data_IF_477080406570
#
_entry.id   IF_477080406570
#
_cell.length_a   1.000
_cell.length_b   1.000
_cell.length_c   1.000
_cell.angle_alpha   90.00
_cell.angle_beta   90.00
_cell.angle_gamma   90.00
#
_symmetry.space_group_name_H-M   'P 1'
#
loop_
_entity.id
_entity.type
_entity.pdbx_description
1 polymer ?
#
# COMPACT_ATOMS: atom_id res chain seq x y z
N UNK A 1 9.36 -7.89 -6.98
CA UNK A 1 10.80 -7.81 -6.38
C UNK A 1 11.82 -6.61 -7.12
N UNK A 2 12.01 -6.00 -6.71
CA UNK A 2 12.55 -4.49 -7.62
C UNK A 2 13.73 -5.16 -7.20
N UNK A 3 14.96 -4.60 -8.43
CA UNK A 3 16.13 -4.98 -8.13
C UNK A 3 16.77 -3.22 -9.04
N UNK A 4 18.28 -3.20 -8.07
CA UNK A 4 19.15 -2.31 -8.75
C UNK A 4 20.14 -3.60 -9.11
N UNK A 5 21.05 -3.33 -10.43
CA UNK A 5 22.13 -3.47 -10.09
C UNK A 5 23.81 -2.89 -10.31
N UNK A 6 24.36 -2.94 -9.60
CA UNK A 6 25.95 -2.18 -9.43
C UNK A 6 26.67 -3.05 -10.98
N UNK A 7 26.65 -2.36 -11.90
CA UNK A 7 27.71 -3.46 -13.17
C UNK A 7 29.21 -2.27 -13.29
N UNK A 8 30.31 -3.01 -13.52
CA UNK A 8 31.04 -2.16 -14.01
C UNK A 8 30.52 -2.10 -15.89
N UNK A 9 30.00 -0.72 -16.28
CA UNK A 9 29.80 -0.70 -17.54
C UNK A 9 30.79 0.20 -18.66
N UNK A 10 31.84 0.09 -18.31
CA UNK A 10 32.71 0.61 -19.17
C UNK A 10 33.56 -1.00 -19.88
N UNK A 11 34.14 -0.82 -20.97
CA UNK A 11 34.31 -2.26 -21.45
C UNK A 11 35.54 -2.83 -20.76
N UNK A 12 36.73 -2.19 -20.66
CA UNK A 12 38.00 -2.71 -20.18
C UNK A 12 37.54 -2.99 -18.71
N UNK A 13 36.50 -2.37 -18.15
CA UNK A 13 35.78 -2.90 -16.54
C UNK A 13 35.43 -4.04 -16.57
N UNK A 14 34.77 -4.47 -18.05
CA UNK A 14 34.14 -5.82 -17.80
C UNK A 14 35.27 -6.83 -18.32
N UNK A 15 35.62 -6.41 -19.65
CA UNK A 15 37.16 -7.46 -19.59
C UNK A 15 37.82 -7.67 -18.32
N UNK A 16 38.26 -6.70 -17.39
CA UNK A 16 38.88 -7.09 -16.33
C UNK A 16 37.90 -7.88 -15.27
N UNK A 17 36.26 -7.75 -15.21
CA UNK A 17 35.74 -8.26 -14.32
C UNK A 17 35.09 -9.60 -14.87
N UNK A 18 35.41 -9.82 -16.15
CA UNK A 18 35.38 -11.10 -16.44
C UNK A 18 36.57 -11.97 -16.61
N UNK A 19 37.49 -11.53 -16.64
CA UNK A 19 38.78 -11.99 -16.34
C UNK A 19 38.67 -12.56 -15.08
N UNK A 20 37.93 -11.50 -13.84
CA UNK A 20 38.39 -11.98 -12.55
C UNK A 20 37.30 -12.76 -12.34
N UNK A 21 36.04 -12.93 -12.68
CA UNK A 21 35.33 -13.94 -12.85
C UNK A 21 35.47 -15.58 -13.45
N UNK A 22 36.91 -15.15 -14.01
CA UNK A 22 36.99 -16.28 -15.19
C UNK A 22 38.35 -16.86 -13.51
N UNK A 23 38.87 -15.93 -12.83
CA UNK A 23 40.26 -16.81 -12.09
C UNK A 23 38.93 -17.19 -11.14
N UNK A 24 37.78 -16.53 -10.61
CA UNK A 24 37.30 -17.00 -9.20
C UNK A 24 37.87 -16.38 -8.46
N UNK A 25 38.80 -15.25 -8.51
CA UNK A 25 39.21 -14.55 -7.40
C UNK A 25 39.34 -13.18 -7.28
N UNK A 26 38.54 -12.55 -6.23
CA UNK A 26 38.81 -11.34 -6.13
C UNK A 26 39.21 -10.29 -5.36
N UNK A 27 40.19 -11.51 -4.78
CA UNK A 27 41.52 -11.25 -3.93
C UNK A 27 42.65 -10.10 -4.73
N UNK A 28 42.73 -10.54 -6.14
CA UNK A 28 43.48 -9.55 -7.17
C UNK A 28 43.01 -8.55 -6.91
N UNK A 29 42.15 -7.66 -6.99
CA UNK A 29 41.45 -6.50 -7.18
C UNK A 29 40.65 -5.60 -5.32
N UNK A 30 41.64 -5.73 -4.47
CA UNK A 30 41.04 -5.43 -3.49
C UNK A 30 40.06 -4.63 -3.04
N UNK A 31 40.82 -2.89 -3.27
CA UNK A 31 40.29 -1.94 -3.36
C UNK A 31 39.08 -1.86 -3.95
N UNK A 32 39.07 -2.27 -5.49
CA UNK A 32 38.37 -2.46 -6.34
C UNK A 32 36.61 -3.02 -5.35
N UNK A 33 36.83 -4.37 -5.09
CA UNK A 33 36.41 -5.25 -4.58
C UNK A 33 35.21 -4.73 -3.16
N UNK A 34 36.54 -3.76 -2.45
CA UNK A 34 36.15 -3.39 -1.24
C UNK A 34 34.72 -1.68 -1.40
N UNK A 35 35.19 -1.39 -2.68
CA UNK A 35 34.66 0.21 -3.58
C UNK A 35 33.45 -0.74 -4.00
N UNK A 36 32.67 -1.76 -4.85
CA UNK A 36 31.85 -2.44 -5.26
C UNK A 36 31.08 -2.39 -4.20
N UNK A 37 31.78 -2.76 -2.73
CA UNK A 37 30.03 -3.52 -1.28
C UNK A 37 30.19 -1.76 -0.84
N UNK A 38 31.00 -0.76 -1.04
CA UNK A 38 30.62 0.48 -0.39
C UNK A 38 29.98 0.73 -0.80
N UNK A 39 30.20 1.11 -2.34
CA UNK A 39 28.59 1.88 -3.58
C UNK A 39 27.34 0.45 -3.07
N UNK A 40 27.38 -0.36 -3.23
CA UNK A 40 26.32 -1.20 -2.98
C UNK A 40 25.51 -0.64 -1.67
N UNK A 41 26.09 -0.72 -0.53
CA UNK A 41 25.50 0.01 0.87
C UNK A 41 25.35 1.18 0.71
N UNK A 42 26.09 1.96 0.05
CA UNK A 42 25.40 3.32 -0.20
C UNK A 42 24.26 3.75 -0.90
N UNK A 43 24.37 2.69 -1.91
CA UNK A 43 22.58 2.90 -2.46
C UNK A 43 21.27 2.02 -1.71
N UNK A 44 21.82 1.19 -0.55
CA UNK A 44 20.80 0.38 -0.22
C UNK A 44 20.63 1.33 0.97
N UNK A 45 21.40 2.16 1.33
CA UNK A 45 21.25 3.11 2.78
C UNK A 45 20.20 4.23 2.32
N UNK A 46 20.19 4.56 0.87
CA UNK A 46 19.36 5.80 0.36
C UNK A 46 18.67 5.60 0.20
N UNK A 47 18.24 4.46 -0.36
CA UNK A 47 16.31 3.39 -0.18
C UNK A 47 16.52 3.05 0.86
N UNK A 48 17.06 2.94 1.68
CA UNK A 48 16.04 2.84 3.31
C UNK A 48 15.66 4.06 4.05
N UNK A 49 16.57 5.12 4.01
CA UNK A 49 16.74 6.32 4.12
C UNK A 49 14.84 7.01 3.62
N UNK A 50 15.16 6.66 2.33
CA UNK A 50 13.94 7.27 1.65
C UNK A 50 12.56 6.01 1.99
N UNK A 51 12.68 4.99 1.92
CA UNK A 51 11.63 4.15 3.19
C UNK A 51 11.17 4.94 4.66
N UNK A 52 12.09 5.20 5.57
CA UNK A 52 11.88 5.71 6.34
C UNK A 52 11.42 7.46 6.05
N UNK A 53 11.13 7.59 4.87
CA UNK A 53 10.75 9.34 5.00
C UNK A 53 12.08 10.50 5.42
N UNK A 54 13.14 9.95 5.63
CA UNK A 54 14.01 10.77 6.15
C UNK A 54 15.30 11.43 4.95
N UNK A 55 14.79 11.16 3.61
CA UNK A 55 15.56 11.65 2.34
C UNK A 55 15.12 10.86 1.59
N UNK A 56 14.93 12.42 0.59
CA UNK A 56 14.23 12.43 -0.88
C UNK A 56 14.86 11.80 -1.93
N UNK A 57 14.53 11.29 -3.20
CA UNK A 57 15.29 10.68 -4.02
C UNK A 57 14.92 11.98 -5.33
N UNK A 58 16.12 12.83 -5.74
CA UNK A 58 15.39 13.54 -7.00
C UNK A 58 14.52 12.69 -7.95
N UNK A 59 13.06 13.34 -8.38
CA UNK A 59 12.68 12.74 -9.79
C UNK A 59 11.79 11.94 -9.08
N UNK A 60 11.75 11.83 -7.95
CA UNK A 60 11.02 10.41 -6.80
C UNK A 60 10.25 11.32 -5.73
N UNK A 61 8.39 11.14 -6.21
CA UNK A 61 8.12 11.89 -5.05
C UNK A 61 7.75 11.43 -3.32
N UNK A 62 8.19 12.16 -2.67
CA UNK A 62 8.69 11.74 -1.04
C UNK A 62 7.45 10.67 -0.58
N UNK A 63 7.88 9.84 0.70
CA UNK A 63 7.39 8.88 0.83
C UNK A 63 6.25 9.31 1.63
N UNK A 64 5.01 9.91 1.74
CA UNK A 64 4.02 10.04 2.12
C UNK A 64 3.57 9.47 3.40
N UNK A 65 3.53 7.47 3.17
CA UNK A 65 3.84 7.24 4.76
C UNK A 65 4.87 6.17 4.58
N UNK A 66 5.72 6.56 5.63
CA UNK A 66 6.60 6.42 6.17
C UNK A 66 6.92 4.72 6.43
N UNK A 67 7.31 3.37 6.25
CA UNK A 67 7.36 1.92 6.77
C UNK A 67 8.67 1.27 6.77
N UNK A 68 8.19 0.89 7.95
CA UNK A 68 9.75 0.16 7.95
C UNK A 68 10.04 -1.13 7.66
N UNK A 69 8.32 -1.92 6.85
CA UNK A 69 8.93 -3.51 6.50
C UNK A 69 9.23 -2.70 5.43
N UNK A 70 9.20 -1.57 4.42
CA UNK A 70 9.61 -1.07 3.09
C UNK A 70 10.90 -1.17 3.31
N UNK A 71 11.31 -0.25 4.12
CA UNK A 71 12.80 -0.05 4.63
C UNK A 71 13.54 -1.27 4.96
N UNK A 72 12.96 -2.30 5.39
CA UNK A 72 13.89 -3.45 6.28
C UNK A 72 13.69 -4.15 5.15
N UNK A 73 12.72 -4.20 3.93
CA UNK A 73 12.94 -5.43 3.07
C UNK A 73 13.97 -4.76 2.13
N UNK A 74 14.94 -3.72 2.10
CA UNK A 74 16.09 -3.52 1.39
C UNK A 74 17.37 -4.44 1.67
N UNK A 75 18.17 -5.75 0.46
CA UNK A 75 18.62 -6.50 0.81
C UNK A 75 19.75 -6.06 -0.54
N UNK A 76 21.03 -6.66 0.42
CA UNK A 76 22.26 -6.30 -0.91
C UNK A 76 22.71 -7.54 -0.70
N UNK A 77 22.56 -8.31 -1.80
CA UNK A 77 23.25 -9.66 -2.25
C UNK A 77 24.67 -9.38 -3.36
N UNK A 78 25.76 -9.66 -2.81
CA UNK A 78 27.35 -10.35 -3.96
C UNK A 78 26.73 -11.97 -4.58
N UNK A 79 26.91 -11.37 -5.89
CA UNK A 79 26.28 -12.13 -7.26
C UNK A 79 27.47 -13.19 -7.35
N UNK A 80 28.56 -12.05 -7.77
CA UNK A 80 29.67 -12.87 -8.23
C UNK A 80 30.63 -11.73 -7.82
N UNK A 81 32.16 -11.66 -7.91
CA UNK A 81 33.19 -10.57 -7.43
C UNK A 81 32.38 -9.50 -8.58
N UNK A 82 32.70 -8.27 -7.84
CA UNK A 82 32.73 -7.06 -8.44
C UNK A 82 30.82 -7.13 -8.98
N UNK A 83 29.97 -7.81 -8.46
CA UNK A 83 28.61 -7.87 -8.70
C UNK A 83 27.95 -7.73 -7.52
N UNK A 84 27.13 -6.72 -7.43
CA UNK A 84 26.09 -6.47 -6.36
C UNK A 84 24.78 -6.29 -6.81
N UNK A 85 24.06 -6.82 -6.61
CA UNK A 85 22.33 -6.57 -6.63
C UNK A 85 21.85 -6.16 -5.42
N UNK A 86 21.08 -4.87 -5.23
CA UNK A 86 20.50 -3.81 -4.07
C UNK A 86 18.88 -4.16 -4.68
N UNK A 87 18.27 -5.07 -3.78
CA UNK A 87 16.84 -5.36 -4.22
C UNK A 87 15.93 -5.28 -2.74
N UNK A 88 14.67 -4.66 -3.10
CA UNK A 88 13.51 -4.41 -1.95
C UNK A 88 12.58 -5.82 -2.22
N UNK A 89 12.19 -6.62 -1.01
CA UNK A 89 11.52 -7.86 -1.20
C UNK A 89 10.29 -7.58 -0.20
N UNK A 90 10.08 -6.30 -0.09
CA UNK A 90 8.71 -5.69 0.41
C UNK A 90 7.66 -5.96 -0.30
N UNK A 91 6.15 -6.26 -0.17
CA UNK A 91 5.38 -6.37 -0.49
C UNK A 91 5.13 -4.99 -1.75
N UNK A 92 5.41 -3.85 -0.68
CA UNK A 92 4.96 -2.80 -0.82
C UNK A 92 6.27 -2.39 -2.39
N UNK A 93 6.77 -2.54 -2.53
CA UNK A 93 8.13 -2.29 -3.32
C UNK A 93 7.43 -2.53 -4.76
N UNK A 94 7.20 -3.57 -5.49
CA UNK A 94 6.61 -3.55 -6.78
C UNK A 94 5.43 -2.31 -6.68
N UNK A 95 4.44 -2.14 -5.77
CA UNK A 95 3.43 -1.52 -6.12
C UNK A 95 3.98 0.19 -6.08
N UNK A 96 4.91 0.39 -5.07
CA UNK A 96 5.39 1.97 -5.17
C UNK A 96 6.45 2.07 -6.53
N UNK A 97 7.04 0.97 -7.20
CA UNK A 97 7.93 1.36 -7.94
C UNK A 97 7.21 1.63 -9.65
N UNK A 98 6.31 0.57 -9.87
CA UNK A 98 5.48 0.17 -11.23
C UNK A 98 3.90 1.21 -11.16
N UNK A 99 3.53 1.35 -9.79
CA UNK A 99 2.12 2.01 -9.49
C UNK A 99 0.99 0.88 -9.95
N UNK A 100 -0.03 1.04 -9.82
CA UNK A 100 -1.23 0.56 -9.56
C UNK A 100 -2.31 1.24 -10.70
N UNK A 101 -3.32 0.88 -11.29
CA UNK A 101 -4.01 1.49 -12.16
C UNK A 101 -5.49 1.64 -11.60
N UNK A 102 -6.06 2.90 -11.48
CA UNK A 102 -7.72 2.90 -11.00
C UNK A 102 -8.49 2.26 -11.67
N UNK A 103 -9.62 1.90 -10.92
CA UNK A 103 -10.47 1.68 -11.00
C UNK A 103 -11.79 1.50 -10.28
N UNK A 104 -12.97 1.11 -11.33
CA UNK A 104 -14.10 1.54 -10.66
C UNK A 104 -14.58 0.27 -9.98
N UNK A 105 -15.18 0.24 -8.75
CA UNK A 105 -15.21 -0.31 -7.40
C UNK A 105 -16.18 -1.31 -7.82
N UNK A 106 -17.41 -0.83 -8.22
CA UNK A 106 -18.82 -1.11 -8.65
C UNK A 106 -18.25 -2.49 -9.69
N UNK A 107 -17.44 -2.41 -10.28
CA UNK A 107 -17.26 -3.58 -11.55
C UNK A 107 -16.80 -4.75 -10.42
N UNK A 108 -16.40 -4.75 -9.09
CA UNK A 108 -16.01 -6.01 -8.69
C UNK A 108 -16.26 -6.05 -7.04
N UNK A 109 -16.43 -5.19 -6.23
CA UNK A 109 -17.08 -5.24 -4.57
C UNK A 109 -18.42 -5.27 -4.63
N UNK A 110 -19.33 -5.11 -5.59
CA UNK A 110 -20.80 -5.19 -5.21
C UNK A 110 -21.21 -7.35 -6.03
N UNK A 111 -20.63 -7.54 -6.02
CA UNK A 111 -20.09 -9.21 -6.86
C UNK A 111 -19.52 -10.25 -5.73
N UNK A 112 -18.42 -9.86 -4.65
CA UNK A 112 -17.60 -10.29 -4.44
C UNK A 112 -18.57 -11.68 -3.15
N UNK A 113 -17.99 -12.61 -2.16
CA UNK A 113 -18.66 -13.14 -1.55
C UNK A 113 -19.57 -12.81 -0.51
N UNK A 114 -19.04 -11.29 0.77
CA UNK A 114 -19.32 -10.51 1.22
C UNK A 114 -21.00 -10.01 0.68
N UNK A 115 -21.39 -9.64 -0.89
CA UNK A 115 -22.31 -8.95 -1.25
C UNK A 115 -23.56 -9.32 -0.99
N UNK A 116 -24.75 -8.85 -1.01
CA UNK A 116 -26.17 -8.81 -0.96
C UNK A 116 -26.75 -8.69 -2.15
N UNK A 117 -27.80 -9.04 -2.38
CA UNK A 117 -28.95 -8.88 -3.78
C UNK A 117 -29.93 -7.64 -2.99
N UNK A 118 -30.31 -6.80 -3.94
CA UNK A 118 -31.58 -6.33 -4.01
C UNK A 118 -32.64 -6.70 -4.94
N UNK A 119 -33.99 -7.00 -4.52
CA UNK A 119 -34.59 -7.30 -5.54
C UNK A 119 -35.64 -6.05 -5.63
N UNK A 120 -35.42 -5.43 -6.92
CA UNK A 120 -36.31 -4.11 -7.40
C UNK A 120 -36.84 -4.52 -8.45
N UNK A 121 -37.83 -3.84 -8.58
CA UNK A 121 -39.13 -3.89 -9.84
C UNK A 121 -38.73 -3.02 -10.98
N UNK A 122 -38.05 -3.38 -12.08
CA UNK A 122 -37.37 -2.30 -12.84
C UNK A 122 -38.95 -1.50 -13.91
N UNK A 123 -39.24 -0.44 -13.22
CA UNK A 123 -40.08 0.22 -13.84
C UNK A 123 -40.39 0.17 -15.40
N UNK A 124 -39.59 -0.13 -16.04
CA UNK A 124 -40.16 0.24 -17.40
C UNK A 124 -40.29 -1.52 -17.97
N UNK A 125 -39.64 -2.02 -17.34
CA UNK A 125 -39.74 -3.68 -18.10
C UNK A 125 -40.39 -4.94 -16.92
N UNK A 126 -41.33 -3.77 -16.15
CA UNK A 126 -41.61 -4.58 -15.30
C UNK A 126 -41.61 -5.86 -14.14
N UNK A 127 -40.58 -6.10 -14.56
CA UNK A 127 -39.72 -7.54 -13.86
C UNK A 127 -38.62 -6.85 -12.71
N UNK A 128 -38.70 -8.20 -11.55
CA UNK A 128 -37.97 -8.01 -10.78
C UNK A 128 -36.36 -8.31 -11.41
N UNK A 129 -35.76 -6.75 -11.08
CA UNK A 129 -34.08 -7.04 -11.08
C UNK A 129 -33.40 -7.58 -9.80
N UNK A 130 -32.34 -7.99 -9.95
CA UNK A 130 -31.24 -8.23 -8.99
C UNK A 130 -30.42 -7.57 -9.12
N UNK A 131 -30.04 -6.69 -8.20
CA UNK A 131 -29.05 -5.41 -7.94
C UNK A 131 -28.01 -6.05 -6.93
N UNK A 132 -26.79 -6.25 -7.08
CA UNK A 132 -25.91 -6.61 -5.98
C UNK A 132 -25.25 -5.37 -5.97
N UNK A 133 -25.08 -5.59 -4.18
CA UNK A 133 -24.23 -4.51 -3.73
C UNK A 133 -23.78 -5.25 -2.41
N UNK A 134 -22.70 -4.10 -2.05
CA UNK A 134 -21.80 -4.37 -0.82
C UNK A 134 -21.91 -3.06 -0.22
N UNK A 135 -22.21 -3.60 1.18
CA UNK A 135 -22.00 -3.05 2.78
C UNK A 135 -20.67 -3.07 2.94
N UNK A 136 -20.44 -1.36 3.43
CA UNK A 136 -18.58 -1.18 3.26
C UNK A 136 -18.31 -0.56 4.46
N UNK A 137 -17.90 -1.34 5.74
CA UNK A 137 -18.52 -0.52 6.99
C UNK A 137 -16.79 0.69 7.30
N UNK A 138 -17.03 1.66 7.68
CA UNK A 138 -15.65 2.85 8.10
C UNK A 138 -16.03 2.49 9.34
N UNK A 139 -15.02 2.44 10.17
CA UNK A 139 -14.68 3.13 11.41
C UNK A 139 -14.14 4.54 11.82
N UNK A 140 -14.58 5.13 12.74
CA UNK A 140 -14.45 6.32 13.22
C UNK A 140 -13.68 6.57 14.61
N UNK A 141 -12.27 7.19 14.75
CA UNK A 141 -11.47 7.40 15.32
C UNK A 141 -12.48 8.56 16.64
N UNK A 142 -12.00 8.54 17.75
CA UNK A 142 -12.33 9.88 18.40
C UNK A 142 -11.74 11.15 18.22
N UNK A 143 -11.81 12.11 18.75
CA UNK A 143 -10.99 13.19 18.63
C UNK A 143 -9.35 13.28 19.93
N UNK A 144 -8.69 13.55 18.77
CA UNK A 144 -7.25 13.00 19.19
C UNK A 144 -6.57 11.40 18.97
N UNK A 145 -7.48 11.17 18.05
CA UNK A 145 -6.81 9.81 17.67
C UNK A 145 -6.20 9.58 16.45
N UNK A 146 -4.89 9.14 16.60
CA UNK A 146 -4.13 9.21 15.44
C UNK A 146 -3.79 7.80 14.15
N UNK A 147 -4.44 6.83 14.70
CA UNK A 147 -4.44 5.13 14.26
C UNK A 147 -5.54 5.53 12.86
N UNK A 148 -6.68 6.10 13.02
CA UNK A 148 -7.52 5.93 12.03
C UNK A 148 -7.64 7.07 10.59
N UNK A 149 -8.04 6.39 9.31
CA UNK A 149 -8.20 7.05 8.29
C UNK A 149 -9.15 8.29 8.37
N UNK A 150 -10.44 8.15 9.28
CA UNK A 150 -11.23 8.89 9.48
C UNK A 150 -11.63 9.59 11.24
N UNK A 151 -11.26 10.42 11.30
CA UNK A 151 -11.01 10.95 13.13
C UNK A 151 -12.69 12.09 12.99
N UNK A 152 -13.38 12.02 14.12
CA UNK A 152 -14.44 12.66 14.71
C UNK A 152 -14.13 14.68 14.58
N UNK A 153 -14.38 15.45 13.93
CA UNK A 153 -13.92 16.83 14.95
C UNK A 153 -15.01 16.75 16.28
N UNK A 154 -14.39 17.47 17.23
CA UNK A 154 -15.29 17.51 18.78
C UNK A 154 -16.48 18.09 18.68
N UNK A 155 -16.88 18.78 17.62
CA UNK A 155 -18.38 19.12 17.21
C UNK A 155 -19.38 17.45 17.27
N UNK A 156 -19.11 16.54 15.88
CA UNK A 156 -19.26 16.09 15.85
C UNK A 156 -19.54 14.48 16.50
N UNK A 157 -17.87 14.65 17.79
CA UNK A 157 -18.12 13.73 18.52
C UNK A 157 -19.33 14.25 19.98
N UNK A 158 -19.14 15.25 20.05
CA UNK A 158 -19.76 15.46 21.36
C UNK A 158 -21.57 15.58 20.87
N UNK A 159 -21.75 15.44 19.71
CA UNK A 159 -23.31 14.54 19.37
C UNK A 159 -23.47 13.23 19.57
N UNK A 160 -22.04 12.59 18.67
CA UNK A 160 -22.00 10.77 18.66
C UNK A 160 -22.09 10.04 19.97
N UNK A 161 -21.32 10.60 21.01
CA UNK A 161 -21.24 10.33 22.22
C UNK A 161 -22.40 10.17 23.12
N UNK A 162 -23.56 10.86 22.67
CA UNK A 162 -25.01 11.26 23.81
C UNK A 162 -25.83 9.88 22.81
N UNK A 163 -25.48 9.54 21.46
CA UNK A 163 -26.10 8.48 21.21
C UNK A 163 -26.55 7.22 21.29
N UNK A 164 -27.81 6.55 21.29
CA UNK A 164 -27.66 5.18 22.27
C UNK A 164 -27.08 4.26 21.28
N UNK A 165 -26.45 3.21 21.63
CA UNK A 165 -25.78 2.26 20.78
C UNK A 165 -26.44 1.10 20.64
N UNK A 166 -25.77 0.82 19.21
CA UNK A 166 -26.46 -0.48 18.27
C UNK A 166 -25.55 -1.27 19.42
N UNK A 167 -26.23 -2.73 18.82
CA UNK A 167 -25.78 -3.87 19.59
C UNK A 167 -25.83 -5.17 18.33
N UNK A 168 -25.17 -5.86 18.52
CA UNK A 168 -24.72 -6.86 17.39
C UNK A 168 -25.59 -8.10 18.10
N UNK A 169 -26.64 -8.55 17.61
CA UNK A 169 -27.00 -9.87 18.30
C UNK A 169 -26.27 -11.08 18.29
N UNK A 170 -26.37 -12.01 19.16
CA UNK A 170 -26.10 -12.89 18.91
C UNK A 170 -26.36 -14.48 17.83
N UNK A 171 -28.12 -14.04 17.35
CA UNK A 171 -28.70 -14.64 16.55
C UNK A 171 -27.84 -14.34 15.39
N UNK A 172 -27.84 -15.08 14.54
CA UNK A 172 -27.89 -15.41 13.10
C UNK A 172 -28.55 -15.71 11.81
N UNK A 173 -28.76 -15.38 10.95
CA UNK A 173 -29.67 -15.77 9.32
C UNK A 173 -28.74 -15.99 8.38
N UNK A 174 -28.72 -16.44 7.52
CA UNK A 174 -28.40 -17.13 6.00
C UNK A 174 -29.29 -16.45 5.51
N UNK A 175 -28.34 -15.29 4.69
CA UNK A 175 -28.78 -14.64 3.39
C UNK A 175 -28.21 -15.22 2.00
N UNK A 176 -28.22 -15.05 1.16
CA UNK A 176 -27.77 -15.44 -0.19
C UNK A 176 -26.89 -14.23 -0.77
N UNK A 177 -25.81 -14.50 -0.99
CA UNK A 177 -24.66 -13.44 -1.57
C UNK A 177 -25.31 -13.34 -3.32
N UNK A 178 -24.49 -12.79 -4.34
CA UNK A 178 -24.98 -12.96 -5.72
C UNK A 178 -24.39 -13.73 -6.16
N UNK A 179 -23.82 -14.59 -5.73
CA UNK A 179 -23.14 -16.19 -6.52
C UNK A 179 -24.54 -16.79 -6.44
N UNK A 180 -25.20 -16.62 -5.08
CA UNK A 180 -26.82 -17.31 -4.60
C UNK A 180 -25.92 -18.20 -3.91
N UNK A 181 -24.79 -18.08 -2.90
CA UNK A 181 -23.90 -18.82 -1.89
C UNK A 181 -24.84 -18.41 -0.69
N UNK A 182 -25.17 -19.50 0.38
CA UNK A 182 -25.76 -18.99 1.97
C UNK A 182 -24.70 -18.54 2.35
N UNK A 183 -24.72 -17.05 2.73
CA UNK A 183 -23.70 -16.87 4.25
C UNK A 183 -24.31 -16.09 5.41
N UNK A 184 -23.88 -16.97 6.67
CA UNK A 184 -24.35 -16.32 7.87
C UNK A 184 -24.12 -14.86 8.55
N UNK A 185 -24.79 -14.21 8.68
CA UNK A 185 -24.53 -12.69 9.09
C UNK A 185 -25.23 -12.64 10.19
N UNK A 186 -24.72 -11.75 11.19
CA UNK A 186 -24.73 -11.28 12.56
C UNK A 186 -26.51 -10.64 12.27
N UNK A 187 -27.58 -10.46 13.42
CA UNK A 187 -28.47 -9.69 13.50
C UNK A 187 -28.00 -8.84 14.19
N UNK A 188 -28.81 -7.38 14.21
CA UNK A 188 -28.16 -6.09 14.86
C UNK A 188 -29.84 -5.50 15.20
N UNK A 189 -29.80 -4.77 16.81
CA UNK A 189 -30.32 -3.92 17.52
C UNK A 189 -29.68 -2.69 16.64
N UNK A 190 -30.25 -2.05 15.76
CA UNK A 190 -29.93 -0.70 15.60
C UNK A 190 -30.51 0.53 16.25
N UNK A 191 -30.04 1.42 17.26
CA UNK A 191 -30.35 2.26 17.87
C UNK A 191 -30.51 4.17 17.42
N UNK A 192 -29.61 5.11 17.27
CA UNK A 192 -29.70 6.10 16.87
C UNK A 192 -28.46 6.11 15.30
N UNK A 193 -28.48 7.06 14.65
CA UNK A 193 -27.94 7.51 13.77
C UNK A 193 -27.70 8.93 13.66
N UNK A 194 -26.80 9.49 13.24
CA UNK A 194 -26.98 10.78 13.05
C UNK A 194 -26.58 11.25 11.66
N UNK A 195 -27.65 11.96 12.01
CA UNK A 195 -28.48 12.91 10.45
C UNK A 195 -28.57 13.89 10.67
N UNK A 196 -27.65 14.72 10.60
CA UNK A 196 -27.66 16.22 10.34
C UNK A 196 -27.32 17.13 9.71
N UNK A 197 -27.33 18.06 8.86
CA UNK A 197 -26.78 18.86 7.90
C UNK A 197 -25.39 18.74 7.78
N UNK A 198 -24.80 19.05 6.68
CA UNK A 198 -23.13 19.10 6.76
C UNK A 198 -21.98 18.60 7.53
N UNK A 199 -22.98 17.29 7.74
CA UNK A 199 -22.19 15.98 8.75
C UNK A 199 -20.80 15.48 7.53
N UNK A 200 -20.78 15.91 6.32
CA UNK A 200 -20.22 14.91 4.77
C UNK A 200 -19.87 13.71 5.52
N UNK A 201 -18.84 13.22 5.31
CA UNK A 201 -18.78 11.57 5.59
C UNK A 201 -19.44 10.97 6.88
N UNK A 202 -19.35 12.03 8.01
CA UNK A 202 -19.99 10.95 9.12
C UNK A 202 -21.73 11.19 9.08
N UNK A 203 -22.03 11.33 8.06
CA UNK A 203 -23.94 10.97 7.85
C UNK A 203 -23.80 9.69 7.75
N UNK A 204 -25.28 9.72 8.63
CA UNK A 204 -25.40 8.31 9.07
C UNK A 204 -24.50 7.50 10.03
N UNK A 205 -23.95 7.99 10.59
CA UNK A 205 -23.05 7.57 11.63
C UNK A 205 -23.54 6.77 13.31
N UNK A 206 -23.42 5.37 13.23
CA UNK A 206 -23.86 5.32 14.47
C UNK A 206 -23.02 4.76 15.43
N UNK A 207 -23.47 4.66 16.42
CA UNK A 207 -22.42 4.41 18.07
C UNK A 207 -22.88 2.99 17.79
N UNK A 208 -21.80 1.93 18.38
CA UNK A 208 -21.78 0.66 18.75
C UNK A 208 -21.25 -0.06 19.73
N UNK A 209 -22.08 -1.00 20.78
CA UNK A 209 -21.24 -1.21 21.62
C UNK A 209 -20.45 -2.28 21.29
N UNK A 210 -19.06 -2.45 21.75
CA UNK A 210 -18.16 -2.70 21.86
C UNK A 210 -18.30 -3.75 22.53
N UNK A 211 -18.57 -5.18 22.27
CA UNK A 211 -19.06 -6.30 23.62
C UNK A 211 -18.06 -6.45 24.46
N UNK A 212 -16.99 -6.94 23.97
CA UNK A 212 -15.66 -7.84 25.27
C UNK A 212 -15.03 -6.87 25.79
N UNK A 213 -15.13 -5.18 25.43
CA UNK A 213 -14.91 -4.21 26.29
C UNK A 213 -15.81 -3.18 26.82
N UNK A 214 -17.08 -3.09 26.57
CA UNK A 214 -18.44 -2.26 26.59
C UNK A 214 -17.86 -0.66 26.31
N UNK A 215 -17.00 -0.53 25.85
CA UNK A 215 -16.85 0.79 24.91
C UNK A 215 -17.57 1.20 23.91
N UNK A 216 -17.66 2.56 23.44
CA UNK A 216 -18.30 2.42 21.75
C UNK A 216 -17.18 2.05 20.73
N UNK A 217 -17.46 2.23 19.66
CA UNK A 217 -17.15 2.32 18.84
C UNK A 217 -17.90 3.04 17.39
N UNK A 218 -17.25 3.93 16.47
CA UNK A 218 -18.36 4.50 15.97
C UNK A 218 -17.90 4.19 14.40
N UNK A 219 -19.08 4.05 13.41
CA UNK A 219 -19.20 3.40 12.21
C UNK A 219 -20.18 4.44 11.51
N UNK A 220 -19.71 4.67 9.68
CA UNK A 220 -20.73 5.00 9.02
C UNK A 220 -20.63 3.94 7.85
N UNK A 221 -21.43 3.16 7.91
CA UNK A 221 -21.70 2.15 6.40
C UNK A 221 -22.26 2.56 5.10
N UNK A 222 -21.37 2.78 4.26
CA UNK A 222 -21.44 2.90 2.91
C UNK A 222 -22.23 2.04 1.67
N UNK A 223 -22.32 2.05 0.56
CA UNK A 223 -23.11 1.27 -0.41
C UNK A 223 -22.65 1.20 -1.70
N UNK A 224 -21.80 0.05 -1.92
CA UNK A 224 -21.23 0.04 -3.33
C UNK A 224 -22.34 -0.79 -4.01
N UNK A 225 -23.31 -0.18 -4.67
CA UNK A 225 -23.85 -1.32 -5.49
C UNK A 225 -23.39 -1.11 -7.20
N UNK A 226 -24.12 -2.02 -7.88
CA UNK A 226 -24.06 -2.23 -9.55
C UNK A 226 -24.94 -0.79 -10.09
N UNK A 227 -25.72 -0.42 -9.12
CA UNK A 227 -26.41 0.96 -9.76
C UNK A 227 -26.46 2.20 -8.97
N UNK A 228 -24.82 2.57 -8.57
CA UNK A 228 -24.19 3.51 -7.65
C UNK A 228 -23.99 4.45 -8.75
N UNK A 229 -23.76 6.06 -8.76
CA UNK A 229 -23.93 6.92 -9.43
C UNK A 229 -22.32 6.77 -10.50
N UNK A 230 -22.61 7.13 -11.96
CA UNK A 230 -21.30 7.10 -12.24
C UNK A 230 -19.98 7.91 -11.64
N UNK A 231 -18.70 7.03 -11.28
CA UNK A 231 -17.63 7.87 -11.17
C UNK A 231 -17.55 8.29 -9.60
N UNK A 232 -18.66 7.39 -8.42
CA UNK A 232 -19.04 7.22 -7.05
C UNK A 232 -17.85 6.88 -6.36
N UNK A 233 -17.10 5.56 -7.40
CA UNK A 233 -16.69 4.64 -6.14
C UNK A 233 -15.24 4.33 -7.01
N UNK A 234 -14.33 5.12 -7.18
CA UNK A 234 -13.45 5.25 -8.00
C UNK A 234 -12.07 4.81 -6.78
N UNK A 235 -11.17 4.01 -7.63
CA UNK A 235 -9.70 3.67 -6.61
C UNK A 235 -8.68 4.77 -7.75
N UNK A 236 -8.36 5.33 -6.89
CA UNK A 236 -7.90 6.03 -8.21
C UNK A 236 -6.38 5.53 -8.40
N UNK A 237 -6.05 4.34 -8.23
CA UNK A 237 -4.70 3.70 -7.44
C UNK A 237 -3.38 4.43 -6.96
N UNK A 238 -2.13 3.64 -7.63
CA UNK A 238 -1.21 4.44 -6.98
C UNK A 238 0.03 4.54 -8.21
N UNK A 239 0.28 5.96 -8.35
CA UNK A 239 1.39 6.62 -9.29
C UNK A 239 3.04 5.69 -9.49
N UNK A 240 3.10 5.28 -10.21
CA UNK A 240 4.28 4.85 -10.14
C UNK A 240 5.39 5.66 -9.47
N UNK A 241 6.33 5.17 -8.91
CA UNK A 241 7.59 6.24 -8.02
C UNK A 241 9.17 6.03 -9.01
N UNK A 242 8.76 5.38 -9.74
CA UNK A 242 10.46 4.73 -10.04
C UNK A 242 11.50 5.04 -9.49
N UNK A 243 11.79 4.21 -8.03
CA UNK A 243 12.18 4.62 -7.09
C UNK A 243 13.57 4.23 -7.57
N UNK A 244 13.78 2.96 -8.12
CA UNK A 244 15.23 2.36 -9.03
C UNK A 244 15.83 3.42 -10.10
N UNK A 245 14.91 3.84 -10.50
CA UNK A 245 15.96 4.75 -11.67
C UNK A 245 16.08 5.72 -11.12
N UNK A 246 15.17 6.79 -9.99
CA UNK A 246 16.06 7.67 -9.04
C UNK A 246 17.33 7.64 -8.37
N UNK A 247 17.39 6.53 -7.48
CA UNK A 247 18.43 5.75 -7.24
C UNK A 247 19.70 5.55 -7.65
N UNK A 248 19.45 5.12 -9.15
CA UNK A 248 20.37 5.30 -10.31
C UNK A 248 21.02 6.41 -10.74
N UNK A 249 20.14 6.89 -10.94
CA UNK A 249 20.50 8.75 -11.33
C UNK A 249 21.51 9.46 -10.01
N UNK A 250 20.94 9.14 -8.89
CA UNK A 250 21.09 10.09 -7.91
C UNK A 250 23.28 9.74 -7.66
N UNK A 251 23.48 8.40 -7.73
CA UNK A 251 24.63 8.02 -7.50
C UNK A 251 25.29 6.94 -8.78
N UNK A 252 24.98 7.15 -9.97
CA UNK A 252 25.61 6.44 -10.93
C UNK A 252 27.12 7.21 -11.21
N UNK A 253 26.98 8.67 -11.30
CA UNK A 253 28.21 9.49 -11.26
C UNK A 253 29.39 9.11 -9.74
N UNK A 254 28.94 8.78 -8.82
CA UNK A 254 29.43 8.89 -7.15
C UNK A 254 30.41 7.28 -7.66
N UNK A 255 29.20 6.67 -7.54
CA UNK A 255 29.71 5.14 -8.46
C UNK A 255 30.62 5.21 -9.11
N UNK A 256 30.53 5.51 -10.23
CA UNK A 256 31.76 5.30 -11.89
C UNK A 256 32.86 6.15 -11.06
N UNK A 257 33.22 7.24 -10.04
CA UNK A 257 34.47 7.86 -10.02
C UNK A 257 34.86 7.17 -9.11
N UNK A 258 34.10 6.62 -7.79
CA UNK A 258 34.86 5.48 -6.70
C UNK A 258 35.32 4.59 -7.38
N UNK A 259 34.61 3.36 -8.22
CA UNK A 259 35.29 2.58 -9.13
C UNK A 259 36.28 2.99 -10.09
N UNK A 260 36.57 3.63 -10.85
CA UNK A 260 37.98 4.28 -11.67
C UNK A 260 38.81 4.42 -10.22
N UNK A 261 38.86 4.92 -9.05
CA UNK A 261 39.72 5.57 -8.24
C UNK A 261 39.96 4.24 -7.97
N UNK A 262 39.48 3.26 -7.35
CA UNK A 262 39.72 2.47 -6.85
C UNK A 262 40.15 1.12 -7.77
N UNK A 263 40.34 1.20 -8.97
CA UNK A 263 41.19 0.10 -10.04
C UNK A 263 42.05 0.88 -10.21
N UNK A 264 42.17 2.50 -10.17
CA UNK A 264 43.77 2.83 -10.87
C UNK A 264 44.73 2.58 -9.68
N UNK A 265 43.96 2.65 -8.18
CA UNK A 265 45.09 1.93 -7.03
C UNK A 265 45.49 0.53 -6.94
N UNK A 266 44.33 -0.60 -7.58
CA UNK A 266 44.97 -1.80 -7.34
C UNK A 266 45.77 -2.19 -8.78
N UNK A 267 46.12 -1.49 -9.96
CA UNK A 267 46.41 -1.61 -11.20
C UNK A 267 47.85 -0.75 -10.90
N UNK A 268 47.87 0.25 -10.13
CA UNK A 268 49.55 1.13 -9.90
C UNK A 268 49.40 2.33 -10.81
#
# INVERSE_FOLDING_TARGET
MVKIKITADNPALQELAAAVKKIGRSDILPATDATFQGCAKMVADSWRAYGQGQKDIPGVPPMKKPSSNYSGGVKVKKSAPLEYTISNESKAAPLLEYGTDGYDMKTTHPYGKKSRVSKQKNPKTKMIELIPYLIVPFSWGTPGTVTFQNTMTEDIYAIAERMKKSVVMEETHFEENWAGEAIERHEYTWADRLNENDLGNADGMVRMSDTPTGKSTYWTFRIISAKSPKNSWINKGIPARNVTEGLKALHEKEIADAIQNALATDLG
#
